data_IF_370347547127
#
_entry.id   IF_370347547127
#
_cell.length_a   1.000
_cell.length_b   1.000
_cell.length_c   1.000
_cell.angle_alpha   90.00
_cell.angle_beta   90.00
_cell.angle_gamma   90.00
#
_symmetry.space_group_name_H-M   'P 1'
#
loop_
_entity.id
_entity.type
_entity.pdbx_description
1 polymer ?
#
# COMPACT_ATOMS: atom_id res chain seq x y z
N UNK A 1 -9.94 -28.85 21.39
CA UNK A 1 -10.40 -27.63 20.16
C UNK A 1 -9.03 -27.07 20.59
N UNK A 2 -8.19 -26.78 19.84
CA UNK A 2 -7.19 -25.86 19.62
C UNK A 2 -7.60 -24.53 19.21
N UNK A 3 -7.82 -23.61 19.73
CA UNK A 3 -7.93 -22.14 19.44
C UNK A 3 -6.67 -21.59 18.36
N UNK A 4 -6.73 -22.03 16.99
CA UNK A 4 -5.80 -21.69 16.07
C UNK A 4 -5.24 -20.17 16.56
N UNK A 5 -4.59 -19.85 17.42
CA UNK A 5 -3.71 -18.51 17.62
C UNK A 5 -2.82 -18.14 16.46
N UNK A 6 -4.00 -17.23 16.04
CA UNK A 6 -3.07 -16.20 14.62
C UNK A 6 -2.26 -15.42 15.86
N UNK A 7 -0.84 -16.05 14.98
CA UNK A 7 0.72 -15.42 15.43
C UNK A 7 0.22 -14.15 14.87
N UNK A 8 0.82 -12.97 15.25
CA UNK A 8 1.32 -12.16 14.57
C UNK A 8 2.51 -11.92 14.01
N UNK A 9 3.11 -11.72 13.15
CA UNK A 9 4.17 -11.98 12.35
C UNK A 9 5.04 -11.18 13.20
N UNK A 10 6.30 -11.01 13.44
CA UNK A 10 7.06 -10.87 14.33
C UNK A 10 7.58 -9.06 13.38
N UNK A 11 7.92 -7.93 13.78
CA UNK A 11 8.70 -7.31 13.00
C UNK A 11 9.29 -7.49 11.81
N UNK A 12 10.57 -8.46 12.42
CA UNK A 12 11.93 -9.04 11.58
C UNK A 12 10.89 -10.11 10.68
N UNK A 13 9.79 -10.75 11.22
CA UNK A 13 9.10 -11.95 9.90
C UNK A 13 8.53 -11.61 8.84
N UNK A 14 8.15 -9.83 8.60
CA UNK A 14 7.71 -9.29 7.60
C UNK A 14 8.07 -9.02 6.23
N UNK A 15 9.66 -8.94 7.01
CA UNK A 15 10.98 -9.07 5.47
C UNK A 15 11.09 -10.26 5.21
N UNK A 16 10.43 -10.59 4.11
CA UNK A 16 10.44 -11.79 2.70
C UNK A 16 11.64 -11.69 2.25
N UNK A 17 12.46 -12.22 1.08
CA UNK A 17 13.84 -12.41 1.04
C UNK A 17 14.11 -11.07 0.12
N UNK A 18 14.68 -10.22 0.74
CA UNK A 18 14.00 -8.18 0.44
C UNK A 18 15.31 -7.77 -0.27
N UNK A 19 14.71 -7.34 -1.83
CA UNK A 19 15.87 -6.44 -2.11
C UNK A 19 16.31 -5.48 -1.44
N UNK A 20 15.64 -4.93 -0.16
CA UNK A 20 15.82 -4.10 0.53
C UNK A 20 15.66 -4.18 2.25
N UNK A 21 17.38 -4.06 2.68
CA UNK A 21 17.05 -4.31 4.61
C UNK A 21 16.49 -3.44 4.67
N UNK A 22 15.90 -2.85 5.97
CA UNK A 22 15.27 -1.98 6.43
C UNK A 22 15.96 -1.85 8.15
N UNK A 23 15.92 -1.80 8.60
CA UNK A 23 16.36 -1.80 9.82
C UNK A 23 14.95 -1.62 11.08
N UNK A 24 14.77 -2.50 12.10
CA UNK A 24 13.82 -2.91 12.64
C UNK A 24 13.33 -1.38 13.16
N UNK A 25 13.97 -0.77 13.86
CA UNK A 25 13.86 0.79 14.43
C UNK A 25 12.60 1.76 13.17
N UNK A 26 13.40 1.44 12.29
CA UNK A 26 12.72 2.07 10.81
C UNK A 26 11.92 1.57 10.62
N UNK A 27 11.80 0.27 10.51
CA UNK A 27 10.28 -0.29 10.42
C UNK A 27 8.82 -0.16 11.60
N UNK A 28 9.41 0.01 12.37
CA UNK A 28 8.36 0.72 13.86
C UNK A 28 8.06 2.21 13.49
N UNK A 29 8.95 2.76 13.19
CA UNK A 29 8.34 4.23 13.00
C UNK A 29 7.61 4.71 11.75
N UNK A 30 7.81 3.74 10.84
CA UNK A 30 6.50 3.47 9.43
C UNK A 30 5.63 2.65 9.80
N UNK A 31 5.24 1.93 10.57
CA UNK A 31 4.02 1.45 11.21
C UNK A 31 3.50 2.41 11.89
N UNK A 32 4.33 3.24 13.26
CA UNK A 32 3.75 4.38 13.61
C UNK A 32 3.09 5.71 12.94
N UNK A 33 3.83 5.87 11.78
CA UNK A 33 3.72 6.80 11.13
C UNK A 33 2.07 6.52 10.08
N UNK A 34 2.38 5.06 9.48
CA UNK A 34 0.75 4.84 8.68
C UNK A 34 -0.24 4.36 10.10
N UNK A 35 -0.15 4.20 10.83
CA UNK A 35 -1.29 4.12 11.92
C UNK A 35 -1.70 5.33 11.87
N UNK A 36 -0.67 6.09 12.71
CA UNK A 36 -1.30 7.66 13.01
C UNK A 36 -2.22 8.20 11.60
N UNK A 37 -1.33 8.48 10.10
CA UNK A 37 -2.30 8.94 9.46
C UNK A 37 -3.30 8.03 9.01
N UNK A 38 -4.00 7.16 9.17
CA UNK A 38 -4.93 6.43 9.47
C UNK A 38 -5.86 6.32 10.48
N UNK A 39 -5.42 7.48 11.39
CA UNK A 39 -6.10 7.48 12.49
C UNK A 39 -6.82 5.98 13.22
N UNK A 40 -5.94 5.11 13.26
CA UNK A 40 -5.78 4.11 13.48
C UNK A 40 -6.78 2.97 12.71
N UNK A 41 -7.57 3.36 11.89
CA UNK A 41 -8.60 2.89 10.88
C UNK A 41 -8.00 2.19 10.21
N UNK A 42 -7.53 0.47 10.86
CA UNK A 42 -6.73 -0.73 10.08
C UNK A 42 -7.95 -1.49 9.50
N UNK A 43 -9.03 -1.58 10.10
CA UNK A 43 -10.17 -2.00 9.81
C UNK A 43 -10.74 -1.72 8.01
N UNK A 44 -10.19 -2.54 7.10
CA UNK A 44 -10.49 -1.72 5.74
C UNK A 44 -11.51 -2.87 5.76
N UNK A 45 -12.28 -2.65 4.38
CA UNK A 45 -13.67 -3.90 4.05
C UNK A 45 -12.34 -4.09 2.70
N UNK A 46 -12.50 -5.30 2.61
CA UNK A 46 -12.08 -6.17 1.61
C UNK A 46 -13.16 -6.92 0.94
N UNK A 47 -12.49 -6.90 -0.53
CA UNK A 47 -13.19 -8.17 -1.43
C UNK A 47 -13.83 -9.01 -0.60
N UNK A 48 -12.71 -10.22 0.17
CA UNK A 48 -13.43 -11.08 0.96
C UNK A 48 -14.50 -11.15 1.83
N UNK A 49 -14.73 -10.09 2.31
CA UNK A 49 -15.69 -9.98 3.01
C UNK A 49 -17.06 -10.32 2.70
N UNK A 50 -17.22 -10.13 1.34
CA UNK A 50 -18.37 -10.57 0.43
C UNK A 50 -18.21 -11.73 -0.59
N UNK A 51 -17.29 -12.43 -0.96
CA UNK A 51 -16.77 -13.73 -1.42
C UNK A 51 -17.79 -14.44 -0.92
N UNK A 52 -18.47 -14.75 0.33
CA UNK A 52 -19.29 -16.17 0.54
C UNK A 52 -20.38 -15.82 0.22
N UNK A 53 -21.22 -14.16 0.42
CA UNK A 53 -22.15 -13.98 -0.06
C UNK A 53 -22.65 -14.01 -1.29
N UNK A 54 -21.61 -13.61 -2.47
CA UNK A 54 -21.74 -13.82 -3.54
C UNK A 54 -21.58 -15.45 -4.38
N UNK A 55 -20.94 -15.45 -3.87
CA UNK A 55 -20.95 -17.62 -4.17
C UNK A 55 -22.19 -18.32 -3.63
N UNK A 56 -22.70 -17.94 -2.94
CA UNK A 56 -24.17 -18.62 -2.06
C UNK A 56 -24.74 -18.03 -3.33
N UNK A 57 -25.16 -17.14 -3.61
CA UNK A 57 -26.09 -16.64 -4.63
C UNK A 57 -25.62 -16.75 -5.81
N UNK A 58 -24.57 -17.22 -6.32
CA UNK A 58 -24.52 -17.91 -7.72
C UNK A 58 -24.91 -19.65 -7.70
N UNK A 59 -24.87 -20.25 -6.80
CA UNK A 59 -24.83 -21.50 -6.60
C UNK A 59 -26.18 -21.81 -6.20
N UNK A 60 -26.81 -20.72 -6.00
CA UNK A 60 -28.51 -21.77 -5.25
C UNK A 60 -27.74 -22.32 -4.28
N UNK A 61 -26.68 -22.76 -3.57
CA UNK A 61 -26.16 -23.65 -2.60
C UNK A 61 -25.82 -22.90 -0.89
N UNK A 62 -26.88 -23.05 0.18
CA UNK A 62 -26.01 -22.16 1.44
C UNK A 62 -24.74 -22.33 1.50
N UNK A 63 -24.13 -23.05 1.47
CA UNK A 63 -22.37 -23.30 1.29
C UNK A 63 -21.78 -23.70 0.52
N UNK A 64 -20.72 -22.21 0.14
CA UNK A 64 -20.14 -22.19 -0.88
C UNK A 64 -18.93 -23.13 -0.32
N UNK A 65 -18.53 -24.09 -1.82
CA UNK A 65 -17.51 -25.07 -1.56
C UNK A 65 -16.05 -24.61 -1.18
N UNK A 66 -15.41 -25.31 -0.33
CA UNK A 66 -13.72 -24.73 0.17
C UNK A 66 -13.00 -24.15 -1.12
N UNK A 67 -12.88 -25.20 -2.25
CA UNK A 67 -12.51 -25.07 -3.72
C UNK A 67 -12.75 -23.81 -4.04
N UNK A 68 -14.11 -23.71 -3.46
CA UNK A 68 -14.26 -22.13 -4.84
C UNK A 68 -13.94 -20.96 -3.83
N UNK A 69 -14.30 -21.12 -2.58
CA UNK A 69 -13.63 -20.01 -1.56
C UNK A 69 -11.65 -20.04 -1.48
N UNK A 70 -11.33 -20.39 -1.94
CA UNK A 70 -10.08 -21.03 -2.23
C UNK A 70 -9.29 -20.11 -3.50
N UNK A 71 -10.52 -20.79 -4.34
CA UNK A 71 -9.70 -20.30 -5.87
C UNK A 71 -10.23 -18.75 -6.20
N UNK A 72 -11.08 -18.05 -4.82
CA UNK A 72 -11.72 -16.57 -5.18
C UNK A 72 -10.58 -15.82 -4.43
N UNK A 73 -10.06 -16.48 -3.33
CA UNK A 73 -9.09 -15.56 -2.50
C UNK A 73 -7.73 -15.92 -3.30
N UNK A 74 -7.38 -17.02 -3.96
CA UNK A 74 -6.26 -16.86 -4.91
C UNK A 74 -6.03 -16.21 -5.92
N UNK A 75 -7.67 -15.65 -5.87
CA UNK A 75 -7.86 -14.60 -7.58
C UNK A 75 -7.77 -13.10 -6.96
N UNK A 76 -8.09 -13.13 -5.78
CA UNK A 76 -8.33 -11.31 -5.25
C UNK A 76 -6.86 -11.36 -4.89
N UNK A 77 -6.20 -12.08 -4.55
CA UNK A 77 -4.71 -11.66 -4.12
C UNK A 77 -3.86 -11.79 -5.12
N UNK A 78 -4.24 -12.48 -6.17
CA UNK A 78 -3.32 -12.28 -7.96
C UNK A 78 -3.51 -10.71 -8.03
N UNK A 79 -4.77 -10.15 -7.82
CA UNK A 79 -5.59 -9.22 -9.13
C UNK A 79 -5.30 -7.91 -8.08
N UNK A 80 -5.15 -7.73 -6.53
CA UNK A 80 -4.44 -6.76 -5.49
C UNK A 80 -3.89 -5.83 -6.16
N UNK A 81 -2.81 -6.63 -6.81
CA UNK A 81 -1.65 -6.09 -7.70
C UNK A 81 -1.82 -4.94 -9.09
N UNK A 82 -3.06 -5.01 -9.20
CA UNK A 82 -3.76 -4.36 -10.23
C UNK A 82 -4.30 -2.99 -10.14
N UNK A 83 -3.99 -1.58 -10.17
CA UNK A 83 -4.00 -0.41 -9.90
C UNK A 83 -5.54 -0.36 -10.63
N UNK A 84 -5.65 -0.89 -11.62
CA UNK A 84 -7.35 -0.64 -12.28
C UNK A 84 -8.62 -0.76 -11.17
N UNK A 85 -8.05 -1.55 -10.09
CA UNK A 85 -8.87 -1.90 -9.57
C UNK A 85 -9.46 -1.31 -8.52
N UNK A 86 -8.56 -0.01 -8.22
CA UNK A 86 -9.08 1.11 -7.49
C UNK A 86 -10.04 1.57 -7.31
N UNK A 87 -10.76 1.31 -8.83
CA UNK A 87 -12.20 2.09 -9.26
C UNK A 87 -13.38 1.43 -8.81
N UNK A 88 -13.01 0.44 -8.13
CA UNK A 88 -14.18 -0.18 -7.90
C UNK A 88 -14.16 -0.70 -6.58
N UNK A 89 -15.56 -0.81 -5.89
CA UNK A 89 -16.26 -0.86 -4.44
C UNK A 89 -15.68 -2.75 -4.04
N UNK A 90 -15.66 -2.64 -2.66
CA UNK A 90 -14.47 -4.52 -2.78
C UNK A 90 -15.68 -5.11 -2.77
N UNK A 91 -17.32 -4.66 -2.60
CA UNK A 91 -18.57 -5.60 -3.54
C UNK A 91 -18.49 -5.56 -4.56
N UNK A 92 -17.95 -5.03 -5.58
CA UNK A 92 -17.92 -4.99 -6.79
C UNK A 92 -17.06 -5.76 -7.31
N UNK A 93 -15.75 -6.08 -6.96
CA UNK A 93 -15.01 -7.44 -7.17
C UNK A 93 -15.23 -8.05 -7.06
N UNK A 94 -15.58 -8.58 -5.63
CA UNK A 94 -15.90 -10.08 -4.85
C UNK A 94 -16.89 -10.13 -5.56
N UNK A 95 -17.92 -9.23 -6.68
CA UNK A 95 -19.38 -10.31 -7.21
C UNK A 95 -18.64 -10.65 -8.77
N UNK A 96 -17.88 -9.90 -9.02
CA UNK A 96 -17.12 -10.40 -10.20
C UNK A 96 -16.01 -11.78 -10.46
N UNK A 97 -15.76 -11.95 -9.26
CA UNK A 97 -14.99 -12.82 -8.35
C UNK A 97 -15.48 -14.32 -8.34
N UNK A 98 -16.85 -13.72 -7.90
CA UNK A 98 -17.72 -15.30 -7.67
C UNK A 98 -18.38 -15.51 -8.76
N UNK A 99 -18.62 -14.39 -10.18
CA UNK A 99 -18.84 -14.73 -11.37
C UNK A 99 -17.96 -15.58 -11.92
N UNK A 100 -16.66 -14.73 -11.72
CA UNK A 100 -15.26 -15.26 -12.91
C UNK A 100 -15.06 -17.43 -12.26
N UNK A 101 -15.40 -17.34 -10.88
CA UNK A 101 -14.96 -18.84 -10.24
C UNK A 101 -15.71 -19.91 -10.75
N UNK A 102 -17.09 -19.55 -10.74
CA UNK A 102 -18.43 -20.03 -11.42
C UNK A 102 -17.93 -20.47 -12.87
N UNK A 103 -17.20 -21.73 -12.91
CA UNK A 103 -16.72 -22.09 -14.65
C UNK A 103 -18.05 -22.53 -15.46
N UNK A 104 -19.04 -22.16 -14.69
CA UNK A 104 -20.26 -22.65 -15.61
C UNK A 104 -21.32 -21.35 -16.83
N UNK A 105 -21.00 -20.13 -16.41
CA UNK A 105 -21.99 -19.51 -16.66
C UNK A 105 -21.82 -19.06 -18.50
N UNK A 106 -22.42 -19.42 -19.55
CA UNK A 106 -22.51 -18.91 -20.72
C UNK A 106 -22.78 -17.36 -20.31
N UNK A 107 -22.67 -16.58 -21.81
CA UNK A 107 -22.41 -15.07 -21.69
C UNK A 107 -24.11 -14.94 -21.47
N UNK A 108 -25.27 -15.30 -21.79
CA UNK A 108 -26.78 -15.18 -21.20
C UNK A 108 -27.09 -15.71 -19.79
N UNK A 109 -26.17 -16.35 -19.12
CA UNK A 109 -26.59 -16.76 -17.66
C UNK A 109 -25.84 -15.44 -16.75
N UNK A 110 -24.61 -15.08 -16.98
CA UNK A 110 -23.91 -13.65 -16.60
C UNK A 110 -25.18 -12.47 -16.37
N UNK A 111 -26.24 -12.36 -17.89
CA UNK A 111 -27.08 -11.51 -17.33
C UNK A 111 -28.15 -11.49 -16.74
N UNK A 112 -28.39 -12.57 -16.68
CA UNK A 112 -29.78 -13.48 -15.26
C UNK A 112 -28.80 -13.36 -14.07
N UNK A 113 -27.30 -13.40 -13.91
CA UNK A 113 -26.77 -13.51 -12.77
C UNK A 113 -26.53 -11.88 -12.04
N UNK A 114 -26.37 -11.31 -12.72
CA UNK A 114 -26.62 -9.43 -12.85
C UNK A 114 -27.26 -8.90 -11.93
N UNK A 115 -28.64 -9.36 -12.49
CA UNK A 115 -30.13 -9.12 -11.50
C UNK A 115 -30.27 -9.75 -10.61
N UNK A 116 -29.92 -10.62 -9.72
CA UNK A 116 -29.91 -11.27 -8.69
C UNK A 116 -28.33 -10.39 -7.93
N UNK A 117 -27.58 -9.56 -8.29
CA UNK A 117 -26.66 -8.42 -7.41
C UNK A 117 -27.07 -7.41 -7.15
N UNK A 118 -28.40 -7.03 -6.80
CA UNK A 118 -29.01 -5.71 -7.34
C UNK A 118 -28.47 -4.81 -6.21
N UNK A 119 -27.60 -5.39 -5.20
CA UNK A 119 -26.85 -4.14 -4.34
C UNK A 119 -25.47 -3.19 -5.28
N UNK A 120 -25.07 -4.07 -6.50
CA UNK A 120 -24.15 -3.85 -7.11
C UNK A 120 -24.15 -3.50 -8.64
N UNK A 121 -23.57 -2.26 -8.85
CA UNK A 121 -23.66 -1.51 -10.61
C UNK A 121 -23.27 -2.61 -11.09
N UNK A 122 -23.89 -2.94 -12.10
CA UNK A 122 -23.66 -4.28 -13.12
C UNK A 122 -22.46 -3.49 -14.29
N UNK A 123 -22.14 -2.58 -14.66
CA UNK A 123 -21.39 -1.99 -15.85
C UNK A 123 -20.07 -1.73 -15.09
N UNK A 124 -19.90 -1.38 -13.49
CA UNK A 124 -19.08 -2.15 -12.94
C UNK A 124 -18.20 -3.61 -12.69
N UNK A 125 -19.26 -4.37 -12.67
CA UNK A 125 -18.91 -5.90 -12.46
C UNK A 125 -18.46 -6.55 -13.31
N UNK A 126 -18.83 -6.01 -14.84
CA UNK A 126 -18.56 -6.06 -16.16
C UNK A 126 -17.31 -5.76 -16.46
N UNK A 127 -16.75 -4.67 -16.35
CA UNK A 127 -15.57 -3.55 -16.55
C UNK A 127 -14.82 -4.55 -15.23
N UNK A 128 -15.30 -4.70 -14.21
CA UNK A 128 -13.96 -5.32 -13.36
C UNK A 128 -13.66 -6.91 -14.02
N UNK A 129 -14.41 -7.60 -14.40
CA UNK A 129 -14.57 -9.21 -15.11
C UNK A 129 -13.11 -8.66 -16.45
N UNK A 130 -13.72 -7.63 -16.94
CA UNK A 130 -12.40 -7.74 -17.95
C UNK A 130 -11.04 -7.49 -17.62
N UNK A 131 -10.83 -6.46 -16.85
CA UNK A 131 -9.91 -6.89 -16.19
C UNK A 131 -8.71 -7.51 -15.06
N UNK A 132 -9.54 -8.73 -14.39
CA UNK A 132 -8.96 -10.23 -14.18
C UNK A 132 -9.26 -10.88 -15.25
N UNK A 133 -9.83 -10.76 -16.52
CA UNK A 133 -9.42 -11.80 -18.04
C UNK A 133 -7.99 -11.10 -18.10
N UNK A 134 -7.78 -10.21 -18.05
CA UNK A 134 -6.45 -9.66 -18.81
C UNK A 134 -5.17 -9.55 -17.55
N UNK A 135 -5.68 -9.94 -16.45
CA UNK A 135 -4.70 -10.06 -15.37
C UNK A 135 -4.40 -11.80 -15.46
N UNK A 136 -5.60 -12.34 -15.66
CA UNK A 136 -5.04 -13.96 -15.77
C UNK A 136 -4.43 -14.44 -16.83
N UNK A 137 -4.73 -13.73 -18.03
CA UNK A 137 -3.71 -14.18 -19.14
C UNK A 137 -2.61 -13.41 -19.08
N UNK A 138 -2.05 -12.46 -18.69
CA UNK A 138 -1.05 -12.05 -18.39
C UNK A 138 -0.29 -13.07 -17.31
N UNK A 139 -0.71 -13.84 -16.32
CA UNK A 139 0.07 -14.69 -15.32
C UNK A 139 0.20 -16.04 -16.25
N UNK A 140 -0.82 -16.52 -17.42
CA UNK A 140 -0.56 -17.36 -18.15
C UNK A 140 0.50 -17.40 -18.99
N UNK A 141 0.82 -15.82 -19.62
CA UNK A 141 2.14 -15.42 -20.27
C UNK A 141 3.23 -15.46 -19.63
N UNK A 142 3.50 -14.94 -18.31
CA UNK A 142 4.53 -15.02 -16.96
C UNK A 142 5.02 -16.29 -17.04
N UNK A 143 4.18 -17.30 -16.54
CA UNK A 143 4.43 -18.84 -16.26
C UNK A 143 5.65 -19.30 -17.40
N UNK A 144 5.20 -18.92 -18.89
CA UNK A 144 5.31 -20.01 -20.10
C UNK A 144 6.72 -19.33 -20.35
N UNK A 145 7.60 -17.49 -19.72
CA UNK A 145 8.79 -17.09 -19.84
C UNK A 145 8.89 -16.13 -18.43
N UNK A 146 9.57 -16.36 -17.75
CA UNK A 146 10.56 -15.75 -17.02
C UNK A 146 12.13 -16.03 -16.87
N UNK A 147 12.25 -15.45 -17.91
CA UNK A 147 13.46 -14.31 -17.13
C UNK A 147 13.11 -13.03 -17.55
N UNK A 148 13.02 -12.02 -16.60
CA UNK A 148 13.64 -10.63 -16.67
C UNK A 148 12.97 -9.84 -15.73
N UNK A 149 13.78 -8.93 -15.32
CA UNK A 149 14.25 -7.50 -14.82
C UNK A 149 13.02 -7.15 -13.73
N UNK A 150 13.61 -6.25 -12.41
CA UNK A 150 12.67 -5.85 -11.44
C UNK A 150 13.18 -4.67 -11.49
N UNK A 151 11.51 -3.93 -11.59
CA UNK A 151 11.28 -1.89 -12.10
C UNK A 151 12.05 -1.60 -10.19
N UNK A 152 13.00 -0.73 -10.42
CA UNK A 152 13.68 0.04 -9.26
C UNK A 152 13.02 0.96 -9.30
N UNK A 153 12.47 1.15 -7.91
CA UNK A 153 11.81 2.68 -7.58
C UNK A 153 12.70 3.64 -7.33
N UNK A 154 13.36 4.60 -8.11
CA UNK A 154 14.48 5.58 -7.74
C UNK A 154 13.83 6.25 -6.78
N UNK A 155 15.38 6.22 -5.37
CA UNK A 155 14.61 6.60 -4.10
C UNK A 155 14.75 8.24 -4.63
N UNK A 156 13.65 9.17 -3.70
CA UNK A 156 13.63 10.42 -3.68
C UNK A 156 14.86 11.54 -3.56
N UNK A 157 15.74 11.90 -4.26
CA UNK A 157 16.53 12.89 -4.17
C UNK A 157 16.25 13.66 -2.34
N UNK A 158 17.49 13.66 -1.98
CA UNK A 158 17.41 14.30 -0.43
C UNK A 158 17.78 15.75 -0.64
N UNK A 159 16.92 16.47 -0.72
CA UNK A 159 17.16 17.86 -1.00
C UNK A 159 17.41 18.57 0.22
N UNK A 160 18.67 18.77 0.44
CA UNK A 160 19.44 19.72 1.20
C UNK A 160 20.62 20.24 0.51
N UNK A 161 20.77 21.00 -0.60
CA UNK A 161 21.98 22.20 -0.72
C UNK A 161 21.24 22.94 -0.53
N UNK A 162 21.96 23.25 0.44
CA UNK A 162 21.33 25.07 0.74
C UNK A 162 22.62 25.67 0.16
N UNK A 163 22.07 26.42 -0.88
CA UNK A 163 22.84 27.09 -1.95
C UNK A 163 23.57 28.49 -1.27
N UNK A 164 24.86 28.23 -1.32
CA UNK A 164 25.70 29.67 -0.81
C UNK A 164 25.37 30.49 -2.02
N UNK A 165 24.86 31.82 -1.68
CA UNK A 165 25.39 32.80 -2.56
C UNK A 165 25.84 33.96 -2.06
N UNK A 166 26.78 34.44 -1.51
CA UNK A 166 27.11 36.13 -1.57
C UNK A 166 27.33 36.48 -3.05
N UNK A 167 26.42 37.75 -3.09
CA UNK A 167 26.05 38.62 -3.58
C UNK A 167 27.22 40.08 -3.30
N UNK A 168 28.19 40.41 -3.91
CA UNK A 168 29.30 40.94 -3.19
C UNK A 168 28.81 42.54 -3.81
N UNK A 169 28.31 43.41 -3.42
CA UNK A 169 27.26 44.58 -3.69
C UNK A 169 28.64 45.80 -3.49
N UNK A 170 29.07 46.50 -4.25
CA UNK A 170 30.02 47.64 -4.39
C UNK A 170 28.96 48.56 -4.38
N UNK A 171 29.48 49.61 -2.82
CA UNK A 171 28.55 50.74 -2.49
C UNK A 171 29.61 51.86 -3.00
N UNK A 172 28.67 53.32 -3.55
CA UNK A 172 29.07 54.08 -4.17
C UNK A 172 27.61 54.77 -2.89
N UNK A 173 28.15 55.89 -1.89
CA UNK A 173 27.50 56.54 -0.82
C UNK A 173 26.74 57.23 -1.04
N UNK A 174 25.40 57.19 -0.75
CA UNK A 174 24.44 58.73 -0.08
C UNK A 174 23.63 58.43 1.09
N UNK A 175 24.18 58.76 2.38
CA UNK A 175 23.43 59.21 3.15
C UNK A 175 22.49 58.67 4.30
N UNK A 176 22.43 58.61 5.53
CA UNK A 176 21.46 58.15 6.11
C UNK A 176 20.48 57.46 6.50
N UNK A 177 20.06 56.87 7.59
CA UNK A 177 20.14 56.45 9.24
C UNK A 177 20.15 55.79 10.01
N UNK A 178 20.51 55.13 10.54
CA UNK A 178 20.19 54.65 11.89
C UNK A 178 19.66 52.89 12.09
N UNK A 179 20.14 52.16 13.05
CA UNK A 179 20.54 51.94 13.98
C UNK A 179 20.86 50.17 14.15
N UNK A 180 22.14 49.76 14.98
CA UNK A 180 22.18 48.69 15.72
C UNK A 180 23.41 47.51 15.25
N UNK A 181 24.05 47.07 16.65
CA UNK A 181 25.10 46.70 15.85
C UNK A 181 25.38 45.29 16.78
N UNK A 182 26.57 44.61 15.58
CA UNK A 182 27.08 43.23 15.92
C UNK A 182 27.44 42.99 17.56
N UNK A 183 28.14 42.08 17.88
CA UNK A 183 29.20 40.96 17.61
C UNK A 183 29.42 39.65 17.53
N UNK A 184 29.63 38.71 16.09
CA UNK A 184 31.16 38.49 16.18
C UNK A 184 30.86 37.36 16.65
N UNK A 185 31.89 36.20 16.46
CA UNK A 185 32.02 35.02 16.88
C UNK A 185 33.68 35.18 17.38
N UNK A 186 33.71 34.38 18.42
CA UNK A 186 34.88 33.42 18.31
C UNK A 186 35.14 32.09 18.96
N UNK A 187 36.04 31.47 18.02
CA UNK A 187 36.52 30.40 18.51
C UNK A 187 37.22 29.71 19.66
N UNK A 188 37.40 28.71 20.29
CA UNK A 188 38.02 27.87 21.37
C UNK A 188 37.47 27.88 22.78
N UNK A 189 37.34 26.69 22.87
CA UNK A 189 38.07 26.07 23.99
C UNK A 189 38.00 24.53 24.75
N UNK A 190 38.45 23.44 24.47
CA UNK A 190 38.71 22.53 25.40
C UNK A 190 38.76 23.07 26.71
N UNK A 191 37.72 21.96 27.59
CA UNK A 191 38.87 21.52 28.90
C UNK A 191 37.59 20.54 29.27
N UNK A 192 38.64 19.93 30.07
CA UNK A 192 38.22 18.35 31.08
C UNK A 192 38.11 18.69 32.45
N UNK A 193 37.36 18.01 33.01
CA UNK A 193 36.93 17.28 34.37
C UNK A 193 37.43 18.16 35.90
N UNK A 194 37.03 17.30 36.82
CA UNK A 194 36.76 17.42 38.18
C UNK A 194 35.77 18.89 38.94
N UNK A 195 35.68 18.82 39.96
CA UNK A 195 35.14 17.87 41.10
C UNK A 195 34.98 18.60 42.08
N UNK A 196 33.53 18.15 42.80
CA UNK A 196 33.24 18.00 44.12
C UNK A 196 32.49 19.92 44.82
N UNK A 197 31.86 19.57 46.19
CA UNK A 197 32.11 20.37 47.46
C UNK A 197 31.29 21.95 47.31
N UNK A 198 30.07 21.22 48.37
CA UNK A 198 29.34 22.08 49.27
C UNK A 198 29.38 23.38 49.46
N UNK A 199 28.46 23.52 49.84
CA UNK A 199 27.70 24.66 51.20
C UNK A 199 26.27 24.16 51.74
#
# INVERSE_FOLDING_TARGET
MEEGQTKVPESADIIGKPKFIFEAKGIQRMELLVLSHLNWKMQSITPCSFVDYFLRKMTNDPYPTDSSMLRSLELILSITKCIDLLEFKPSEIAAAVAIFVSKDLQESDINHTLTRFAIVDKDKILKCLEVMKNVNLAKVSLDLGSDSEEFEPGSPIGVLDAACVSSKSDGITVESSHTNSTPENPITKRLKFFHDGTL
#
